data_IF_555208656271
#
_entry.id   IF_555208656271
#
_cell.length_a   1.000
_cell.length_b   1.000
_cell.length_c   1.000
_cell.angle_alpha   90.00
_cell.angle_beta   90.00
_cell.angle_gamma   90.00
#
_symmetry.space_group_name_H-M   'P 1'
#
loop_
_entity.id
_entity.type
_entity.pdbx_description
1 polymer ?
#
# COMPACT_ATOMS: atom_id res chain seq x y z
N UNK A 1 -67.65 0.62 -9.90
CA UNK A 1 -66.50 0.96 -9.00
C UNK A 1 -65.18 1.05 -9.92
N UNK A 2 -64.83 2.70 -9.97
CA UNK A 2 -64.12 2.44 -10.71
C UNK A 2 -62.43 2.73 -10.89
N UNK A 3 -62.17 2.21 -11.96
CA UNK A 3 -60.74 1.83 -12.08
C UNK A 3 -59.94 2.76 -11.93
N UNK A 4 -58.91 3.14 -11.46
CA UNK A 4 -57.44 3.99 -11.76
C UNK A 4 -56.53 3.50 -12.88
N UNK A 5 -56.43 4.33 -13.61
CA UNK A 5 -55.25 4.18 -14.65
C UNK A 5 -54.66 4.81 -14.46
N UNK A 6 -53.30 4.83 -14.90
CA UNK A 6 -52.04 5.38 -14.17
C UNK A 6 -51.23 6.39 -15.43
N UNK A 7 -51.20 7.24 -15.25
CA UNK A 7 -50.22 7.95 -16.23
C UNK A 7 -49.21 8.43 -16.15
N UNK A 8 -48.89 7.50 -16.79
CA UNK A 8 -46.65 7.51 -16.70
C UNK A 8 -46.26 7.55 -18.38
N UNK A 9 -46.48 8.34 -19.54
CA UNK A 9 -45.41 9.11 -20.25
C UNK A 9 -45.72 9.99 -21.38
N UNK A 10 -45.03 11.16 -21.19
CA UNK A 10 -45.09 12.36 -22.26
C UNK A 10 -43.47 11.97 -22.59
N UNK A 11 -43.12 11.70 -23.93
CA UNK A 11 -41.82 11.70 -24.41
C UNK A 11 -41.36 13.12 -24.65
N UNK A 12 -40.22 13.57 -24.81
CA UNK A 12 -40.00 14.76 -25.65
C UNK A 12 -40.50 14.62 -26.95
N UNK A 13 -41.37 15.68 -28.02
CA UNK A 13 -41.10 15.71 -28.66
C UNK A 13 -41.15 17.31 -29.46
N UNK A 14 -39.72 17.35 -29.75
CA UNK A 14 -39.23 18.67 -30.15
C UNK A 14 -39.97 19.53 -30.88
N UNK A 15 -40.79 20.35 -30.84
CA UNK A 15 -41.89 21.18 -31.73
C UNK A 15 -40.36 22.16 -32.40
N UNK A 16 -40.68 22.30 -34.07
CA UNK A 16 -39.78 23.17 -34.43
C UNK A 16 -41.17 24.16 -34.38
N UNK A 17 -41.40 25.58 -34.72
CA UNK A 17 -42.09 26.93 -33.95
C UNK A 17 -41.97 26.86 -35.44
N UNK A 18 -43.17 26.95 -35.98
CA UNK A 18 -44.13 28.36 -37.19
C UNK A 18 -44.29 29.57 -36.42
N UNK A 19 -43.78 30.29 -37.48
CA UNK A 19 -43.35 32.07 -37.18
C UNK A 19 -45.09 32.32 -37.15
N UNK A 20 -45.42 33.21 -35.98
CA UNK A 20 -46.57 33.22 -35.73
C UNK A 20 -47.19 34.48 -36.99
N UNK A 21 -48.12 34.09 -38.08
CA UNK A 21 -48.54 35.49 -38.75
C UNK A 21 -49.85 35.43 -37.53
N UNK A 22 -50.17 37.50 -37.45
CA UNK A 22 -51.01 37.91 -36.31
C UNK A 22 -52.36 38.24 -37.14
N UNK A 23 -53.50 36.96 -37.09
CA UNK A 23 -54.58 37.12 -37.49
C UNK A 23 -55.32 37.66 -36.31
N UNK A 24 -56.05 38.32 -36.67
CA UNK A 24 -56.72 39.28 -35.66
C UNK A 24 -58.07 38.20 -35.91
N UNK A 25 -58.23 37.26 -34.32
CA UNK A 25 -59.33 36.48 -34.16
C UNK A 25 -60.91 36.84 -33.49
N UNK A 26 -61.92 36.89 -34.96
CA UNK A 26 -63.18 37.42 -34.38
C UNK A 26 -63.75 36.79 -33.13
N UNK A 27 -63.95 37.78 -32.08
CA UNK A 27 -64.82 37.43 -30.58
C UNK A 27 -66.06 36.48 -30.94
N UNK A 28 -65.83 35.17 -30.70
CA UNK A 28 -67.01 34.56 -30.12
C UNK A 28 -67.35 34.68 -28.93
N UNK A 29 -68.59 35.26 -28.47
CA UNK A 29 -68.94 35.20 -26.96
C UNK A 29 -69.56 33.49 -26.81
N UNK A 30 -68.72 32.87 -26.37
CA UNK A 30 -68.92 31.53 -25.54
C UNK A 30 -68.82 31.59 -24.08
N UNK A 31 -69.72 31.14 -23.13
CA UNK A 31 -69.44 31.13 -21.75
C UNK A 31 -68.88 29.99 -21.12
N UNK A 32 -68.66 28.96 -22.03
CA UNK A 32 -67.76 28.25 -21.62
C UNK A 32 -66.46 27.79 -21.08
N UNK A 33 -66.27 28.35 -20.28
CA UNK A 33 -64.55 28.54 -19.64
C UNK A 33 -64.02 27.43 -19.93
N UNK A 34 -63.03 27.80 -20.47
CA UNK A 34 -61.77 27.18 -21.09
C UNK A 34 -61.09 26.72 -20.05
N UNK A 35 -60.85 24.85 -19.49
CA UNK A 35 -60.59 23.90 -18.13
C UNK A 35 -59.09 24.10 -18.50
N UNK A 36 -58.40 25.48 -19.15
CA UNK A 36 -56.87 25.10 -19.37
C UNK A 36 -56.62 25.95 -19.56
N UNK A 37 -57.15 27.43 -19.17
CA UNK A 37 -56.91 28.96 -18.51
C UNK A 37 -55.95 28.76 -16.86
N UNK A 38 -54.89 28.92 -17.00
CA UNK A 38 -53.78 29.15 -15.49
C UNK A 38 -54.75 30.07 -15.09
N UNK A 39 -55.13 30.45 -13.87
CA UNK A 39 -55.74 31.74 -13.42
C UNK A 39 -54.69 32.57 -13.16
N UNK A 40 -54.91 33.82 -13.22
CA UNK A 40 -54.25 35.22 -12.77
C UNK A 40 -53.40 34.90 -11.19
N UNK A 41 -54.29 34.30 -10.40
CA UNK A 41 -53.86 33.81 -9.47
C UNK A 41 -51.95 32.94 -8.74
N UNK A 42 -51.91 31.77 -9.94
CA UNK A 42 -50.85 31.44 -10.39
C UNK A 42 -49.92 31.86 -10.46
N UNK A 43 -48.84 31.48 -9.94
CA UNK A 43 -47.13 32.06 -10.23
C UNK A 43 -46.68 31.89 -11.94
N UNK A 44 -47.47 30.71 -12.34
CA UNK A 44 -47.03 30.65 -13.62
C UNK A 44 -48.19 31.07 -14.51
N UNK A 45 -48.62 31.87 -14.63
CA UNK A 45 -49.79 32.73 -15.30
C UNK A 45 -48.82 33.39 -16.39
N UNK A 46 -48.30 33.56 -15.91
CA UNK A 46 -46.81 34.38 -17.07
C UNK A 46 -45.55 33.56 -16.64
N UNK A 47 -45.02 32.92 -18.08
CA UNK A 47 -43.84 31.83 -17.55
C UNK A 47 -42.51 33.09 -17.80
N UNK A 48 -42.34 33.49 -16.55
CA UNK A 48 -40.62 34.58 -16.60
C UNK A 48 -39.76 33.37 -16.61
N UNK A 49 -39.12 33.23 -18.00
CA UNK A 49 -37.80 32.51 -17.76
C UNK A 49 -37.00 32.73 -16.78
N UNK A 50 -36.01 32.00 -16.43
CA UNK A 50 -35.27 32.26 -14.79
C UNK A 50 -34.28 32.17 -15.51
N UNK A 51 -33.02 32.78 -14.69
CA UNK A 51 -31.35 32.76 -14.82
C UNK A 51 -30.90 31.14 -15.08
N UNK A 52 -29.58 30.86 -15.38
CA UNK A 52 -29.10 29.69 -14.80
C UNK A 52 -28.89 29.10 -13.90
N UNK A 53 -28.47 30.26 -12.77
CA UNK A 53 -28.14 29.69 -11.19
C UNK A 53 -29.16 30.69 -10.56
N UNK A 54 -30.09 30.70 -10.49
CA UNK A 54 -31.40 31.80 -10.16
C UNK A 54 -31.40 31.98 -8.69
N UNK A 55 -30.57 30.76 -8.00
CA UNK A 55 -30.60 30.53 -6.36
C UNK A 55 -29.64 29.07 -6.09
N UNK A 56 -28.67 29.65 -5.44
CA UNK A 56 -27.82 27.95 -4.86
C UNK A 56 -28.39 27.96 -3.56
N UNK A 57 -29.60 27.57 -3.79
CA UNK A 57 -30.22 26.63 -2.24
C UNK A 57 -29.55 24.89 -1.95
N UNK A 58 -29.25 25.39 -0.73
CA UNK A 58 -28.49 23.81 -0.73
C UNK A 58 -29.51 22.89 -0.43
N UNK A 59 -29.22 21.45 -1.49
CA UNK A 59 -30.31 20.15 -1.02
C UNK A 59 -30.04 20.13 0.42
N UNK A 60 -31.62 19.22 0.60
CA UNK A 60 -31.42 18.88 1.63
C UNK A 60 -31.18 17.42 2.35
N UNK A 61 -30.65 17.39 3.34
CA UNK A 61 -29.98 15.51 2.95
C UNK A 61 -31.38 14.67 3.58
N UNK A 62 -32.13 14.01 2.61
CA UNK A 62 -32.96 13.15 3.04
C UNK A 62 -32.30 12.29 3.37
N UNK A 63 -33.04 11.58 4.77
CA UNK A 63 -32.37 10.27 5.01
C UNK A 63 -33.73 9.18 4.90
N UNK A 64 -32.87 8.02 4.94
CA UNK A 64 -33.16 6.43 3.92
C UNK A 64 -32.67 6.36 3.03
N UNK A 65 -32.51 5.44 2.58
CA UNK A 65 -32.55 4.40 1.37
C UNK A 65 -33.27 3.78 0.91
N UNK A 66 -34.11 3.74 -0.63
CA UNK A 66 -34.79 2.71 -1.06
C UNK A 66 -33.87 1.27 -1.64
N UNK A 67 -34.84 0.26 -1.49
CA UNK A 67 -34.11 -1.08 -1.68
C UNK A 67 -33.43 -0.63 -3.24
N UNK A 68 -32.00 -1.59 -3.99
CA UNK A 68 -32.05 -1.07 -5.59
C UNK A 68 -32.86 -2.28 -6.27
N UNK A 69 -33.54 -1.85 -7.16
CA UNK A 69 -33.94 -2.94 -7.70
C UNK A 69 -33.08 -4.13 -8.83
N UNK A 70 -33.78 -5.31 -8.61
CA UNK A 70 -32.72 -6.58 -9.05
C UNK A 70 -32.48 -6.29 -10.37
N UNK A 71 -31.28 -5.90 -10.85
CA UNK A 71 -30.72 -6.99 -12.37
C UNK A 71 -31.32 -7.78 -13.33
N UNK A 72 -32.55 -7.51 -14.17
CA UNK A 72 -33.01 -9.07 -14.84
C UNK A 72 -32.22 -9.03 -15.97
N UNK A 73 -31.09 -8.32 -16.49
CA UNK A 73 -30.51 -8.78 -17.71
C UNK A 73 -29.17 -8.91 -17.45
N UNK A 74 -28.10 -9.20 -17.16
CA UNK A 74 -26.92 -9.74 -16.19
C UNK A 74 -26.07 -9.53 -18.23
N UNK A 75 -24.84 -9.51 -18.09
CA UNK A 75 -24.01 -9.81 -18.93
C UNK A 75 -23.69 -11.04 -19.50
N UNK A 76 -23.71 -12.05 -18.36
CA UNK A 76 -23.08 -13.39 -18.79
C UNK A 76 -24.49 -14.41 -18.32
N UNK A 77 -25.67 -13.76 -18.54
CA UNK A 77 -27.48 -14.69 -18.45
C UNK A 77 -27.92 -15.28 -20.27
N UNK A 78 -28.88 -15.59 -19.70
CA UNK A 78 -29.55 -16.33 -21.07
C UNK A 78 -30.43 -15.10 -21.73
N UNK A 79 -30.49 -14.85 -23.28
CA UNK A 79 -31.11 -13.83 -24.04
C UNK A 79 -32.70 -14.03 -23.47
N UNK A 80 -33.17 -12.93 -22.36
CA UNK A 80 -34.60 -12.91 -22.30
C UNK A 80 -35.52 -12.26 -23.10
N UNK A 81 -34.86 -11.38 -23.96
CA UNK A 81 -35.17 -11.08 -25.43
C UNK A 81 -35.54 -11.61 -26.44
N UNK A 82 -35.03 -12.62 -26.66
CA UNK A 82 -34.85 -13.86 -28.03
C UNK A 82 -36.16 -14.31 -27.75
N UNK A 83 -36.74 -14.38 -28.98
CA UNK A 83 -38.23 -14.64 -29.61
C UNK A 83 -38.02 -16.06 -29.11
N UNK A 84 -37.05 -16.74 -29.36
CA UNK A 84 -36.91 -18.45 -28.92
C UNK A 84 -37.50 -18.46 -26.61
N UNK A 85 -36.52 -17.82 -26.55
CA UNK A 85 -36.96 -17.28 -24.75
C UNK A 85 -38.57 -17.24 -24.46
N UNK A 86 -38.81 -16.09 -25.67
CA UNK A 86 -40.51 -15.52 -25.27
C UNK A 86 -41.13 -16.83 -25.32
N UNK A 87 -41.09 -17.31 -26.76
CA UNK A 87 -41.80 -18.31 -26.97
C UNK A 87 -42.15 -19.51 -26.16
N UNK A 88 -41.01 -20.02 -25.27
CA UNK A 88 -40.76 -21.22 -24.50
C UNK A 88 -41.62 -20.66 -23.11
N UNK A 89 -41.31 -19.58 -22.96
CA UNK A 89 -41.67 -19.11 -21.35
C UNK A 89 -43.06 -18.72 -21.03
N UNK A 90 -43.42 -18.27 -22.54
CA UNK A 90 -45.09 -17.75 -23.27
C UNK A 90 -45.83 -18.68 -23.87
N UNK A 91 -45.68 -20.35 -23.86
CA UNK A 91 -46.33 -20.88 -24.56
C UNK A 91 -47.91 -20.93 -24.51
N UNK A 92 -48.75 -21.08 -26.15
CA UNK A 92 -49.83 -20.56 -25.92
C UNK A 92 -50.48 -22.04 -25.82
N UNK A 93 -51.88 -22.38 -25.30
CA UNK A 93 -52.74 -23.53 -25.18
C UNK A 93 -52.21 -24.59 -27.13
N UNK A 94 -52.55 -25.48 -26.30
CA UNK A 94 -52.19 -26.96 -27.75
C UNK A 94 -53.75 -26.86 -28.34
N UNK A 95 -54.55 -26.82 -26.76
CA UNK A 95 -55.74 -26.52 -28.08
C UNK A 95 -56.53 -25.36 -27.11
N UNK A 96 -57.08 -24.61 -27.64
CA UNK A 96 -58.02 -23.50 -27.11
C UNK A 96 -59.37 -24.14 -26.33
N UNK A 97 -60.07 -23.88 -25.46
CA UNK A 97 -61.42 -24.51 -24.95
C UNK A 97 -62.32 -24.15 -25.44
N UNK A 98 -63.09 -24.69 -26.49
CA UNK A 98 -64.31 -24.85 -27.49
C UNK A 98 -65.49 -24.02 -27.00
N UNK A 99 -65.54 -24.37 -25.80
CA UNK A 99 -66.54 -24.12 -24.73
C UNK A 99 -66.34 -23.94 -22.88
N UNK A 100 -66.15 -22.98 -22.24
CA UNK A 100 -65.23 -22.94 -21.54
C UNK A 100 -66.09 -22.71 -20.29
N UNK A 101 -66.54 -23.20 -19.60
CA UNK A 101 -67.05 -23.07 -18.19
C UNK A 101 -66.41 -21.49 -17.45
N UNK A 102 -67.41 -20.71 -16.84
CA UNK A 102 -66.58 -19.17 -16.34
C UNK A 102 -65.23 -19.28 -15.53
N UNK A 103 -65.55 -20.46 -15.19
CA UNK A 103 -64.03 -20.29 -14.20
C UNK A 103 -63.01 -20.84 -14.89
N UNK A 104 -63.20 -21.94 -16.23
CA UNK A 104 -62.18 -22.15 -17.45
C UNK A 104 -61.52 -20.82 -18.23
N UNK A 105 -63.09 -20.12 -18.53
CA UNK A 105 -62.89 -18.69 -19.26
C UNK A 105 -62.04 -17.74 -18.36
N UNK A 106 -61.69 -17.54 -17.17
CA UNK A 106 -61.52 -16.26 -16.27
C UNK A 106 -60.03 -16.91 -16.27
N UNK A 107 -59.56 -18.27 -16.11
CA UNK A 107 -58.24 -18.65 -16.12
C UNK A 107 -57.66 -18.58 -17.64
N UNK A 108 -58.55 -18.87 -18.69
CA UNK A 108 -57.42 -18.61 -20.15
C UNK A 108 -57.64 -17.00 -20.29
N UNK A 109 -58.52 -16.50 -19.79
CA UNK A 109 -57.99 -15.03 -19.76
C UNK A 109 -57.06 -14.45 -19.05
N UNK A 110 -57.10 -14.99 -17.78
CA UNK A 110 -56.19 -14.62 -16.93
C UNK A 110 -54.42 -15.21 -17.63
N UNK A 111 -54.39 -16.15 -17.68
CA UNK A 111 -53.10 -16.84 -18.42
C UNK A 111 -52.79 -15.90 -20.08
N UNK A 112 -53.73 -15.36 -20.63
CA UNK A 112 -53.32 -14.50 -21.85
C UNK A 112 -52.70 -13.68 -21.03
N UNK A 113 -53.42 -12.45 -20.21
CA UNK A 113 -53.30 -11.35 -19.69
C UNK A 113 -51.53 -11.73 -19.31
N UNK A 114 -51.55 -12.45 -18.46
CA UNK A 114 -49.95 -12.93 -17.76
C UNK A 114 -49.00 -13.20 -18.98
N UNK A 115 -49.29 -13.66 -20.39
CA UNK A 115 -48.26 -13.68 -21.35
C UNK A 115 -47.69 -12.43 -21.91
N UNK A 116 -48.84 -11.60 -21.65
CA UNK A 116 -48.80 -10.50 -22.64
C UNK A 116 -47.92 -9.69 -22.02
N UNK A 117 -48.58 -9.23 -20.76
CA UNK A 117 -47.35 -8.83 -19.74
C UNK A 117 -46.41 -8.88 -19.51
N UNK A 118 -45.99 -10.57 -19.56
CA UNK A 118 -44.66 -10.92 -19.36
C UNK A 118 -43.71 -10.30 -20.61
N UNK A 119 -44.56 -10.47 -22.01
CA UNK A 119 -43.48 -10.45 -23.17
C UNK A 119 -43.06 -8.79 -23.30
N UNK A 120 -44.42 -8.21 -23.28
CA UNK A 120 -43.98 -6.70 -22.96
C UNK A 120 -42.91 -6.01 -22.32
N UNK A 121 -43.15 -6.51 -21.14
CA UNK A 121 -42.32 -5.73 -19.71
C UNK A 121 -40.80 -6.47 -20.05
N UNK A 122 -40.40 -7.47 -20.58
CA UNK A 122 -39.40 -7.70 -20.85
C UNK A 122 -38.68 -6.79 -21.87
N UNK A 123 -39.05 -6.94 -23.16
CA UNK A 123 -39.01 -5.97 -23.91
C UNK A 123 -38.99 -4.43 -23.74
N UNK A 124 -39.81 -3.75 -22.84
CA UNK A 124 -39.90 -2.56 -22.79
C UNK A 124 -38.92 -2.25 -21.65
N UNK A 125 -38.37 -3.61 -20.68
CA UNK A 125 -37.65 -3.00 -19.52
C UNK A 125 -36.11 -3.19 -19.64
N UNK A 126 -35.84 -4.30 -21.01
CA UNK A 126 -34.57 -4.08 -22.00
C UNK A 126 -34.34 -2.61 -22.92
N UNK A 127 -35.34 -2.23 -23.30
CA UNK A 127 -35.39 -1.03 -24.15
C UNK A 127 -34.79 -0.03 -23.05
N UNK A 128 -35.44 -0.04 -22.12
CA UNK A 128 -35.05 1.11 -21.05
C UNK A 128 -33.38 0.88 -20.41
N UNK A 129 -33.34 -0.17 -20.04
CA UNK A 129 -31.50 -0.85 -19.77
C UNK A 129 -30.62 0.19 -20.98
N UNK A 130 -31.12 -0.53 -21.97
CA UNK A 130 -30.69 0.01 -23.60
C UNK A 130 -30.51 1.60 -23.45
N UNK A 131 -31.56 2.19 -23.11
CA UNK A 131 -31.37 4.08 -23.64
C UNK A 131 -30.45 4.33 -21.88
N UNK A 132 -30.63 3.93 -20.62
CA UNK A 132 -29.90 4.20 -19.52
C UNK A 132 -28.30 4.14 -20.29
N UNK A 133 -27.75 2.96 -20.44
CA UNK A 133 -26.79 2.58 -20.95
C UNK A 133 -26.07 3.30 -21.84
N UNK A 134 -26.61 3.87 -22.99
CA UNK A 134 -26.60 4.37 -24.26
C UNK A 134 -26.31 5.86 -23.58
N UNK A 135 -27.00 6.91 -22.40
CA UNK A 135 -26.96 7.69 -22.25
C UNK A 135 -25.49 7.62 -20.99
N UNK A 136 -25.86 7.02 -19.92
CA UNK A 136 -24.23 6.73 -19.59
C UNK A 136 -23.03 6.28 -20.24
N UNK A 137 -23.04 5.75 -21.31
CA UNK A 137 -21.71 5.72 -22.07
C UNK A 137 -21.47 7.06 -22.44
N UNK A 138 -22.71 7.38 -22.98
CA UNK A 138 -22.10 9.24 -24.31
C UNK A 138 -21.71 9.80 -23.08
N UNK A 139 -22.14 10.19 -21.78
CA UNK A 139 -21.38 11.23 -20.60
C UNK A 139 -20.33 10.98 -20.52
N UNK A 140 -20.07 9.45 -20.07
CA UNK A 140 -18.39 8.93 -19.22
C UNK A 140 -17.73 9.27 -21.01
N UNK A 141 -17.83 9.12 -22.29
CA UNK A 141 -17.14 9.39 -23.62
C UNK A 141 -17.04 10.66 -23.22
N UNK A 142 -17.96 11.71 -23.16
CA UNK A 142 -17.59 13.06 -23.26
C UNK A 142 -16.27 13.44 -22.33
N UNK A 143 -17.04 13.13 -20.86
CA UNK A 143 -15.86 13.45 -19.91
C UNK A 143 -14.23 12.80 -20.15
N UNK A 144 -14.10 11.77 -20.39
CA UNK A 144 -13.03 10.94 -20.92
C UNK A 144 -12.19 11.97 -21.93
N UNK A 145 -12.79 12.59 -23.05
CA UNK A 145 -12.35 13.58 -24.01
C UNK A 145 -12.05 14.84 -23.57
N UNK A 146 -12.82 15.17 -22.80
CA UNK A 146 -12.61 16.16 -22.35
C UNK A 146 -11.67 16.65 -20.96
N UNK A 147 -11.53 14.95 -20.41
CA UNK A 147 -9.97 15.11 -19.51
C UNK A 147 -8.67 14.62 -19.99
N UNK A 148 -8.20 13.70 -21.12
CA UNK A 148 -7.71 13.82 -22.14
C UNK A 148 -7.14 14.94 -22.84
N UNK A 149 -8.31 15.84 -23.63
CA UNK A 149 -8.01 17.49 -24.24
C UNK A 149 -7.19 17.71 -23.11
N UNK A 150 -7.73 18.30 -21.67
CA UNK A 150 -7.54 19.12 -20.49
C UNK A 150 -5.66 18.41 -20.06
N UNK A 151 -5.60 17.50 -20.04
CA UNK A 151 -4.68 16.27 -19.87
C UNK A 151 -3.38 16.67 -20.60
N UNK A 152 -3.62 16.53 -22.14
CA UNK A 152 -2.43 17.08 -22.89
C UNK A 152 -2.54 18.14 -23.71
N UNK A 153 -3.35 19.27 -23.10
CA UNK A 153 -3.23 20.85 -23.33
C UNK A 153 -1.70 21.26 -23.07
N UNK A 154 -1.17 21.86 -23.79
CA UNK A 154 -0.41 22.79 -23.80
C UNK A 154 -0.07 23.88 -22.09
N UNK A 155 0.92 24.11 -21.30
CA UNK A 155 1.08 25.50 -20.80
C UNK A 155 0.53 26.26 -21.25
N UNK A 156 0.00 27.02 -20.66
CA UNK A 156 -0.53 28.86 -20.93
C UNK A 156 1.00 29.40 -21.53
N UNK A 157 0.48 30.00 -22.65
CA UNK A 157 1.65 30.96 -22.66
C UNK A 157 2.41 32.33 -22.16
N UNK A 158 1.44 32.87 -21.03
CA UNK A 158 2.41 33.88 -20.16
C UNK A 158 2.83 32.95 -18.98
N UNK A 159 1.82 31.92 -18.75
CA UNK A 159 3.11 30.90 -17.80
C UNK A 159 4.23 29.98 -17.99
N UNK A 160 4.70 30.16 -19.34
CA UNK A 160 5.66 29.52 -20.53
C UNK A 160 6.58 30.68 -19.95
N UNK A 161 6.27 32.10 -20.45
CA UNK A 161 7.34 32.96 -20.50
C UNK A 161 7.65 33.68 -19.29
N UNK A 162 7.03 33.68 -18.17
CA UNK A 162 7.24 34.06 -16.62
C UNK A 162 7.71 33.20 -16.32
N UNK A 163 7.54 31.75 -16.65
CA UNK A 163 8.36 30.71 -15.22
C UNK A 163 9.88 30.59 -15.31
N UNK A 164 10.42 31.08 -14.69
CA UNK A 164 12.00 30.70 -14.51
C UNK A 164 12.74 29.66 -15.10
N UNK A 165 13.58 29.87 -15.21
CA UNK A 165 14.50 28.77 -16.47
C UNK A 165 15.06 28.04 -15.15
N UNK A 166 14.75 26.74 -15.63
CA UNK A 166 14.94 25.77 -15.38
C UNK A 166 16.06 24.84 -16.04
N UNK A 167 17.34 24.79 -16.07
CA UNK A 167 18.44 23.93 -16.50
C UNK A 167 17.62 22.73 -16.87
N UNK A 168 17.81 21.84 -18.34
CA UNK A 168 17.78 20.38 -18.20
C UNK A 168 18.43 19.71 -17.80
N UNK A 169 19.82 19.83 -17.14
CA UNK A 169 20.11 19.20 -16.49
C UNK A 169 19.97 19.25 -14.66
N UNK A 170 19.18 20.33 -14.56
CA UNK A 170 18.83 19.92 -13.42
C UNK A 170 17.61 19.39 -13.11
N UNK A 171 16.58 19.68 -14.33
CA UNK A 171 15.35 18.72 -14.41
C UNK A 171 15.56 17.32 -15.01
N UNK A 172 16.32 16.50 -15.36
CA UNK A 172 16.91 15.34 -15.37
C UNK A 172 17.03 14.95 -14.15
N UNK A 173 17.77 15.66 -13.05
CA UNK A 173 18.07 15.36 -11.87
C UNK A 173 17.06 15.38 -10.69
N UNK A 174 15.79 15.42 -11.32
CA UNK A 174 14.59 15.66 -10.35
C UNK A 174 13.97 14.05 -10.73
N UNK A 175 13.52 14.03 -11.67
CA UNK A 175 13.39 12.25 -12.42
C UNK A 175 14.05 11.39 -11.66
N UNK A 176 15.56 11.21 -10.75
CA UNK A 176 15.66 10.30 -10.28
C UNK A 176 17.28 10.54 -10.54
N UNK A 177 18.21 8.86 -9.84
CA UNK A 177 19.76 9.46 -10.58
C UNK A 177 19.69 9.04 -11.74
N UNK A 178 21.32 9.60 -12.39
CA UNK A 178 21.93 8.72 -13.71
C UNK A 178 22.37 7.42 -13.49
N UNK A 179 22.40 6.66 -13.90
CA UNK A 179 22.85 5.19 -13.64
C UNK A 179 24.40 5.51 -14.00
N UNK A 180 25.35 5.38 -12.72
CA UNK A 180 26.72 5.51 -13.12
C UNK A 180 27.20 3.92 -14.08
N UNK A 181 27.98 4.66 -15.08
CA UNK A 181 28.78 3.40 -15.94
C UNK A 181 29.49 2.63 -15.40
N UNK A 182 29.97 3.09 -14.42
CA UNK A 182 31.37 2.00 -13.88
C UNK A 182 31.06 1.51 -12.82
N UNK A 183 29.44 1.22 -12.12
CA UNK A 183 28.84 0.46 -10.99
C UNK A 183 29.24 -0.21 -10.94
N UNK A 184 29.67 -1.41 -12.07
CA UNK A 184 29.72 -2.39 -11.94
C UNK A 184 31.40 -3.29 -11.79
N UNK A 185 32.13 -2.48 -12.03
CA UNK A 185 33.58 -2.42 -11.84
C UNK A 185 33.63 -2.02 -10.27
N UNK A 186 32.65 -0.82 -9.89
CA UNK A 186 33.03 -0.63 -8.46
C UNK A 186 32.44 -1.33 -7.45
N UNK A 187 31.26 -2.15 -7.85
CA UNK A 187 31.09 -3.56 -6.90
C UNK A 187 31.66 -4.12 -6.71
N UNK A 188 31.88 -4.84 -7.93
CA UNK A 188 33.12 -5.53 -7.94
C UNK A 188 34.76 -5.60 -7.18
N UNK A 189 35.62 -4.45 -6.99
CA UNK A 189 36.16 -4.18 -6.26
C UNK A 189 35.55 -4.13 -4.82
N UNK A 190 34.76 -3.24 -4.13
CA UNK A 190 33.82 -3.42 -3.28
C UNK A 190 33.52 -4.80 -2.38
N UNK A 191 33.53 -5.50 -3.23
CA UNK A 191 33.08 -7.05 -2.55
C UNK A 191 34.74 -7.71 -2.53
N UNK A 192 35.28 -7.51 -3.59
CA UNK A 192 36.51 -8.07 -2.86
C UNK A 192 37.63 -7.25 -1.83
N UNK A 193 37.32 -6.18 -1.36
CA UNK A 193 37.58 -5.82 -0.07
C UNK A 193 37.05 -5.89 0.89
N UNK A 194 35.98 -6.29 0.89
CA UNK A 194 34.63 -7.12 1.96
C UNK A 194 35.53 -8.14 2.11
N UNK A 195 35.25 -9.17 1.18
CA UNK A 195 36.21 -10.55 1.07
C UNK A 195 37.78 -10.66 1.60
N UNK A 196 38.25 -9.84 1.62
CA UNK A 196 39.60 -9.70 2.14
C UNK A 196 39.70 -9.00 3.79
N UNK A 197 38.65 -8.22 4.23
CA UNK A 197 38.21 -8.09 5.99
C UNK A 197 37.69 -9.09 6.44
N UNK A 198 37.06 -9.93 6.06
CA UNK A 198 36.22 -11.15 6.39
C UNK A 198 37.45 -12.02 6.87
N UNK A 199 38.35 -12.57 5.57
CA UNK A 199 39.78 -13.13 5.78
C UNK A 199 40.09 -12.48 6.59
N UNK A 200 40.97 -11.62 7.02
CA UNK A 200 41.50 -10.86 7.96
C UNK A 200 40.98 -11.55 9.56
N UNK A 201 39.91 -10.91 9.72
CA UNK A 201 38.88 -11.49 10.58
C UNK A 201 38.50 -13.00 11.00
N UNK A 202 38.90 -13.79 10.23
CA UNK A 202 39.05 -15.35 10.20
C UNK A 202 39.89 -15.85 11.44
N UNK A 203 40.94 -15.22 10.33
CA UNK A 203 42.69 -15.45 10.66
C UNK A 203 42.74 -14.91 12.06
N UNK A 204 42.32 -13.93 12.49
CA UNK A 204 42.40 -13.43 14.06
C UNK A 204 41.67 -14.04 14.87
N UNK A 205 40.43 -14.41 14.35
CA UNK A 205 39.85 -15.57 14.88
C UNK A 205 40.18 -16.80 15.05
N UNK A 206 41.21 -17.61 14.05
CA UNK A 206 41.92 -18.41 14.37
C UNK A 206 43.34 -18.26 15.02
N UNK A 207 43.58 -17.32 15.50
CA UNK A 207 44.93 -17.23 16.38
C UNK A 207 44.66 -17.23 17.13
N UNK A 208 43.47 -15.74 17.83
CA UNK A 208 42.78 -16.25 19.03
C UNK A 208 42.22 -17.78 19.98
N UNK A 209 41.84 -18.06 19.04
CA UNK A 209 41.63 -20.13 19.17
C UNK A 209 42.56 -20.79 19.49
N UNK A 210 43.89 -20.82 18.97
CA UNK A 210 45.01 -21.16 18.96
C UNK A 210 45.70 -20.75 20.55
N UNK A 211 45.78 -19.21 20.94
CA UNK A 211 46.04 -18.79 22.30
C UNK A 211 44.80 -19.42 23.23
N UNK A 212 44.13 -19.85 22.94
CA UNK A 212 43.45 -20.27 24.06
C UNK A 212 43.61 -21.83 24.14
N UNK A 213 43.87 -22.50 23.09
CA UNK A 213 44.07 -24.07 22.97
C UNK A 213 45.85 -24.22 23.62
N UNK A 214 46.50 -23.09 23.79
CA UNK A 214 48.03 -23.22 24.27
C UNK A 214 47.69 -22.74 26.10
N UNK A 215 46.80 -21.74 26.22
CA UNK A 215 46.24 -21.63 27.85
C UNK A 215 45.69 -22.78 28.22
N UNK A 216 45.14 -23.43 27.70
CA UNK A 216 44.14 -24.74 27.73
C UNK A 216 45.02 -25.53 28.99
N UNK A 217 46.16 -26.25 28.40
CA UNK A 217 47.23 -26.40 29.67
C UNK A 217 47.08 -26.45 31.13
N UNK A 218 47.01 -25.25 31.29
CA UNK A 218 46.67 -24.46 32.67
C UNK A 218 45.35 -24.34 33.28
N UNK A 219 44.44 -25.15 32.48
CA UNK A 219 43.01 -24.87 32.98
C UNK A 219 43.12 -26.29 33.84
N UNK A 220 42.01 -25.71 34.66
CA UNK A 220 41.93 -27.48 35.62
C UNK A 220 39.99 -27.93 35.14
N UNK A 221 40.20 -29.53 34.08
CA UNK A 221 39.08 -29.44 33.90
C UNK A 221 38.29 -30.87 34.29
N UNK A 222 39.49 -31.30 35.15
CA UNK A 222 39.01 -32.46 35.92
C UNK A 222 39.09 -32.30 37.35
N UNK A 223 38.37 -32.98 38.28
CA UNK A 223 38.55 -33.06 39.36
C UNK A 223 39.87 -33.37 40.10
N UNK A 224 40.40 -34.06 39.77
CA UNK A 224 41.61 -35.05 39.94
C UNK A 224 42.96 -33.70 39.93
N UNK A 225 42.66 -33.15 38.22
CA UNK A 225 43.26 -31.85 38.25
C UNK A 225 43.17 -30.67 39.23
N UNK A 226 42.00 -30.24 39.67
CA UNK A 226 41.55 -29.82 40.89
C UNK A 226 42.29 -29.99 42.49
N UNK A 227 42.20 -31.24 42.32
CA UNK A 227 42.87 -31.70 43.88
C UNK A 227 44.44 -31.46 44.32
N UNK A 228 44.82 -31.84 42.82
CA UNK A 228 46.35 -31.99 42.58
C UNK A 228 46.77 -29.87 42.88
N UNK A 229 46.23 -29.40 42.32
CA UNK A 229 46.08 -28.31 42.03
C UNK A 229 46.38 -27.44 43.83
N UNK A 230 45.16 -28.46 44.65
CA UNK A 230 44.90 -27.89 45.70
C UNK A 230 45.85 -27.93 46.68
N UNK A 231 46.05 -29.46 46.41
CA UNK A 231 47.42 -29.82 46.91
C UNK A 231 48.49 -29.11 46.83
N UNK A 232 48.97 -28.08 45.81
CA UNK A 232 49.86 -27.51 45.36
C UNK A 232 49.86 -26.00 45.75
N UNK A 233 48.83 -25.69 45.65
CA UNK A 233 48.71 -24.47 46.17
C UNK A 233 48.63 -23.95 47.71
N UNK A 234 47.55 -25.18 48.24
CA UNK A 234 46.73 -24.30 49.87
C UNK A 234 48.14 -25.70 50.90
N UNK A 235 49.37 -25.34 50.38
CA UNK A 235 50.43 -26.23 51.50
C UNK A 235 50.68 -24.82 52.81
N UNK A 236 50.68 -25.64 54.13
CA UNK A 236 51.45 -24.86 54.92
C UNK A 236 52.45 -25.37 55.72
N UNK A 237 53.78 -24.52 55.89
CA UNK A 237 53.74 -22.96 55.32
C UNK A 237 53.74 -22.51 53.88
N UNK A 238 53.36 -21.80 52.94
CA UNK A 238 52.78 -21.21 52.04
C UNK A 238 54.00 -20.94 51.15
N UNK A 239 55.33 -20.81 51.65
CA UNK A 239 56.53 -21.01 51.32
C UNK A 239 57.44 -21.12 52.07
N UNK A 240 57.96 -22.69 51.05
CA UNK A 240 59.20 -23.22 51.67
C UNK A 240 60.22 -22.51 52.50
N UNK A 241 60.57 -20.99 52.17
CA UNK A 241 61.64 -20.49 52.70
C UNK A 241 61.09 -19.49 53.83
N UNK A 242 60.38 -19.41 54.19
CA UNK A 242 59.78 -18.51 54.88
C UNK A 242 58.54 -18.81 55.58
N UNK A 243 58.37 -20.18 57.08
CA UNK A 243 57.43 -20.35 57.61
C UNK A 243 56.64 -19.56 58.44
N UNK A 244 57.27 -18.54 58.69
CA UNK A 244 56.24 -17.70 59.18
C UNK A 244 55.40 -16.81 58.95
N UNK A 245 55.20 -17.13 57.96
CA UNK A 245 54.19 -16.09 56.57
C UNK A 245 53.33 -16.58 56.50
N UNK A 246 51.90 -16.11 56.77
CA UNK A 246 50.57 -16.35 57.25
C UNK A 246 49.53 -15.57 55.76
N UNK A 247 50.33 -14.83 55.49
CA UNK A 247 48.90 -13.92 54.28
C UNK A 247 49.87 -14.14 53.02
N UNK A 248 49.23 -14.00 51.73
CA UNK A 248 49.30 -13.51 50.33
C UNK A 248 50.60 -12.34 50.48
N UNK A 249 49.83 -11.47 51.39
CA UNK A 249 50.95 -9.92 51.56
C UNK A 249 52.13 -9.90 52.17
N UNK A 250 52.43 -11.20 52.93
CA UNK A 250 53.54 -11.30 53.09
C UNK A 250 54.71 -12.13 52.63
N UNK A 251 54.20 -13.10 51.64
CA UNK A 251 54.86 -14.13 51.00
C UNK A 251 55.10 -13.39 49.52
N UNK A 252 53.91 -12.72 48.99
CA UNK A 252 53.79 -12.50 48.07
C UNK A 252 53.74 -10.56 47.59
N UNK A 253 54.87 -9.68 46.73
CA UNK A 253 55.22 -8.82 47.23
C UNK A 253 53.49 -7.57 46.90
N UNK A 254 53.50 -6.64 47.31
CA UNK A 254 51.94 -5.65 47.11
C UNK A 254 51.51 -5.98 46.20
N UNK A 255 50.30 -5.68 46.10
CA UNK A 255 49.97 -5.54 44.02
C UNK A 255 49.74 -4.45 43.74
N UNK A 256 50.45 -4.51 42.24
CA UNK A 256 51.18 -3.35 41.86
C UNK A 256 50.00 -2.01 41.93
N UNK A 257 50.73 -1.48 42.49
CA UNK A 257 50.33 0.31 42.30
C UNK A 257 50.54 0.94 41.17
N UNK A 258 49.25 2.11 40.78
CA UNK A 258 49.25 2.74 39.62
C UNK A 258 50.57 3.19 39.68
N UNK A 259 51.35 3.94 40.76
CA UNK A 259 52.87 4.17 40.77
C UNK A 259 53.67 3.14 40.45
N UNK A 260 53.55 1.91 40.89
CA UNK A 260 54.38 0.73 40.47
C UNK A 260 54.55 0.60 39.17
N UNK A 261 53.56 0.73 38.43
CA UNK A 261 53.40 0.29 36.75
C UNK A 261 53.74 1.77 36.00
N UNK A 262 53.70 2.85 36.77
CA UNK A 262 53.92 3.97 35.71
C UNK A 262 55.94 3.57 35.97
N UNK A 263 56.15 3.20 37.59
CA UNK A 263 57.82 3.43 37.46
C UNK A 263 58.51 2.00 36.59
N UNK A 264 57.46 1.27 36.20
CA UNK A 264 57.56 0.53 35.01
C UNK A 264 58.30 0.78 33.86
N UNK A 265 57.18 1.65 33.25
CA UNK A 265 57.11 2.62 32.22
C UNK A 265 58.33 3.40 32.60
N UNK A 266 58.42 4.24 33.48
CA UNK A 266 59.52 5.24 33.31
C UNK A 266 61.12 5.11 34.16
N UNK A 267 61.32 3.99 33.45
CA UNK A 267 62.18 3.08 34.64
C UNK A 267 62.68 3.59 35.78
N UNK A 268 61.87 3.76 36.50
CA UNK A 268 61.80 4.72 37.79
C UNK A 268 61.73 3.77 38.93
N UNK A 269 62.12 2.33 38.89
CA UNK A 269 61.98 1.90 40.42
C UNK A 269 62.50 1.60 41.59
N UNK A 270 61.76 1.80 42.63
CA UNK A 270 62.16 2.08 43.96
C UNK A 270 63.56 1.20 44.74
N UNK A 271 63.41 -0.18 44.08
CA UNK A 271 63.95 -1.15 44.75
C UNK A 271 65.06 -1.52 43.63
N UNK A 272 66.66 -1.55 44.19
CA UNK A 272 67.37 -1.74 43.50
C UNK A 272 67.02 -3.23 42.31
N UNK A 273 67.09 -3.88 42.88
CA UNK A 273 66.50 -5.26 42.19
C UNK A 273 66.13 -5.26 40.74
N UNK A 274 64.96 -4.47 40.95
CA UNK A 274 64.12 -4.46 40.00
C UNK A 274 64.68 -3.30 38.76
N UNK A 275 65.15 -2.55 39.22
CA UNK A 275 66.51 -1.55 38.51
C UNK A 275 67.56 -2.33 37.83
N UNK A 276 67.78 -3.48 38.39
CA UNK A 276 68.96 -3.84 37.71
C UNK A 276 68.06 -5.66 37.22
N UNK A 277 67.18 -5.71 37.24
CA UNK A 277 66.20 -6.82 36.35
C UNK A 277 67.07 -6.53 35.02
N UNK A 278 67.42 -7.31 33.83
CA UNK A 278 68.12 -6.97 32.71
C UNK A 278 67.08 -6.62 31.44
N UNK A 279 67.42 -5.75 31.11
CA UNK A 279 66.41 -5.05 30.13
C UNK A 279 66.42 -5.95 28.93
N UNK A 280 67.01 -6.87 28.65
CA UNK A 280 66.89 -8.54 27.93
C UNK A 280 65.90 -9.20 27.86
N UNK A 281 65.50 -9.00 28.96
CA UNK A 281 63.71 -10.02 29.75
C UNK A 281 63.15 -9.69 29.37
N UNK A 282 62.58 -8.11 29.49
CA UNK A 282 61.25 -7.37 29.02
C UNK A 282 61.51 -7.10 27.62
N UNK A 283 62.76 -7.27 26.92
CA UNK A 283 62.74 -6.89 25.40
C UNK A 283 62.86 -8.24 24.63
N UNK A 284 62.92 -9.35 25.48
CA UNK A 284 62.79 -10.97 25.01
C UNK A 284 61.38 -11.34 24.97
N UNK A 285 60.47 -10.86 25.79
CA UNK A 285 59.06 -11.11 26.27
C UNK A 285 58.37 -10.40 24.69
N UNK A 286 58.80 -8.89 24.11
CA UNK A 286 58.04 -8.53 23.61
C UNK A 286 58.65 -8.58 22.10
N UNK A 287 59.74 -8.60 22.14
CA UNK A 287 60.37 -9.64 20.75
C UNK A 287 59.23 -11.19 20.38
N UNK A 288 59.57 -11.80 21.62
CA UNK A 288 58.50 -13.45 21.48
C UNK A 288 57.15 -12.84 21.24
N UNK A 289 56.30 -11.89 21.82
CA UNK A 289 55.21 -11.32 21.34
C UNK A 289 55.16 -10.89 19.90
N UNK A 290 56.14 -10.23 19.68
CA UNK A 290 56.29 -9.23 18.21
C UNK A 290 56.37 -10.64 17.32
N UNK A 291 57.29 -11.29 17.45
CA UNK A 291 57.56 -13.00 16.44
C UNK A 291 55.67 -13.54 16.55
N UNK A 292 55.13 -14.57 17.50
CA UNK A 292 54.17 -14.52 17.51
C UNK A 292 52.70 -14.16 16.95
N UNK A 293 52.62 -12.94 16.82
CA UNK A 293 51.64 -11.78 16.16
C UNK A 293 51.96 -12.22 14.92
N UNK A 294 53.04 -11.80 14.29
CA UNK A 294 53.76 -12.25 12.83
C UNK A 294 53.47 -13.64 12.12
N UNK A 295 53.52 -14.19 13.02
CA UNK A 295 54.08 -15.61 12.73
C UNK A 295 52.79 -16.70 12.76
N UNK A 296 51.31 -15.36 13.48
CA UNK A 296 50.13 -16.38 14.08
C UNK A 296 50.05 -17.46 14.68
N UNK A 297 51.25 -17.35 15.23
CA UNK A 297 50.97 -18.85 16.55
C UNK A 297 51.60 -18.51 17.70
N UNK A 298 51.33 -18.93 19.15
CA UNK A 298 51.74 -18.89 19.89
C UNK A 298 53.23 -20.11 20.07
N UNK A 299 54.01 -19.30 20.35
CA UNK A 299 55.32 -20.20 20.52
C UNK A 299 55.66 -21.09 21.59
N UNK A 300 56.27 -22.56 21.45
CA UNK A 300 56.29 -23.21 22.84
C UNK A 300 58.05 -22.84 23.14
N UNK A 301 58.68 -22.49 24.73
CA UNK A 301 59.58 -22.69 25.15
C UNK A 301 59.54 -23.48 26.40
#
# INVERSE_FOLDING_TARGET
MSSNMSKSSLGFIGRCRPSQSTAISSRNFSTTASCSAIGPENPRFIEIPTTQQPDARGRRDIKGTLPPPRNLFPNRGPDKISKKYLDSVTREPAKPPKNPNDWVAWKHKLASQRRENLKEALVNLHKRKLAQERIVAHKSYKKRMANEKRLKAPQREDERLMNPTITEAMSKLQVGFVPDPERESELARKALRVQMKEAEREQQRKNALHTLYMKARSFITTEEQLNAKIDEIFTFPFDKNAPDKRSIWEVSEKPPTVQDMLAGVNNSHKTTVEKYRHPAVITGDRMQHIAEELTGGKMDF
#
